data_IF_801935056264
#
_entry.id   IF_801935056264
#
_cell.length_a   1.000
_cell.length_b   1.000
_cell.length_c   1.000
_cell.angle_alpha   90.00
_cell.angle_beta   90.00
_cell.angle_gamma   90.00
#
_symmetry.space_group_name_H-M   'P 1'
#
loop_
_entity.id
_entity.type
_entity.pdbx_description
1 polymer ?
#
# COMPACT_ATOMS: atom_id res chain seq x y z
N UNK A 1 -7.08 -2.12 24.17
CA UNK A 1 -7.73 -0.87 23.24
C UNK A 1 -6.95 -1.05 22.05
N UNK A 2 -8.00 -1.34 20.97
CA UNK A 2 -7.69 -1.62 19.49
C UNK A 2 -7.29 -0.06 18.54
N UNK A 3 -5.86 -0.51 18.14
CA UNK A 3 -5.96 1.26 17.74
C UNK A 3 -5.70 0.35 15.51
N UNK A 4 -5.83 1.48 14.97
CA UNK A 4 -5.79 1.77 13.42
C UNK A 4 -5.26 2.56 12.66
N UNK A 5 -4.12 2.34 12.32
CA UNK A 5 -3.36 3.15 11.30
C UNK A 5 -2.95 3.18 10.04
N UNK A 6 -2.74 3.51 9.10
CA UNK A 6 -2.86 4.04 7.81
C UNK A 6 -1.13 4.33 7.42
N UNK A 7 -1.02 3.39 6.24
CA UNK A 7 0.67 3.23 5.97
C UNK A 7 0.42 3.63 4.33
N UNK A 8 0.92 4.82 4.17
CA UNK A 8 0.79 5.33 2.73
C UNK A 8 1.88 4.21 1.38
N UNK A 9 1.45 4.45 0.25
CA UNK A 9 2.49 3.65 -1.05
C UNK A 9 3.88 3.92 -0.56
N UNK A 10 4.52 5.67 -0.51
CA UNK A 10 5.31 6.10 -0.96
C UNK A 10 6.14 5.45 0.92
N UNK A 11 5.59 4.88 1.94
CA UNK A 11 5.99 3.90 2.93
C UNK A 11 5.86 2.97 2.62
N UNK A 12 5.42 1.94 1.75
CA UNK A 12 5.37 0.75 1.48
C UNK A 12 6.47 0.48 0.26
N UNK A 13 7.03 1.31 -0.19
CA UNK A 13 7.94 1.35 -1.42
C UNK A 13 9.07 1.15 -0.17
N UNK A 14 9.62 1.38 1.26
CA UNK A 14 10.10 0.82 2.21
C UNK A 14 9.71 -0.26 3.38
N UNK A 15 8.71 -1.11 2.71
CA UNK A 15 8.25 -2.01 3.42
C UNK A 15 8.85 -2.91 4.71
N UNK A 16 10.39 -3.27 4.43
CA UNK A 16 11.19 -3.77 5.41
C UNK A 16 11.53 -2.96 7.03
N UNK A 17 11.54 -1.85 6.42
CA UNK A 17 11.85 -0.58 7.87
C UNK A 17 10.24 -0.57 8.44
N UNK A 18 9.11 -0.34 7.42
CA UNK A 18 7.73 -0.55 8.31
C UNK A 18 7.55 -1.35 8.87
N UNK A 19 7.99 -2.88 8.56
CA UNK A 19 7.75 -3.77 8.99
C UNK A 19 8.44 -3.85 10.56
N UNK A 20 10.01 -3.69 10.21
CA UNK A 20 10.76 -3.78 11.33
C UNK A 20 10.53 -2.62 12.80
N UNK A 21 10.39 -1.70 11.92
CA UNK A 21 10.16 -0.06 12.65
C UNK A 21 9.20 0.66 12.95
N UNK A 22 8.09 0.23 13.03
CA UNK A 22 6.44 0.78 12.93
C UNK A 22 5.54 -0.69 13.10
N UNK A 23 5.75 -1.92 12.78
CA UNK A 23 4.77 -3.06 13.04
C UNK A 23 5.16 -3.67 14.00
N UNK A 24 6.69 -4.31 13.88
CA UNK A 24 7.05 -4.96 14.88
C UNK A 24 8.17 -4.46 15.78
N UNK A 25 8.05 -3.14 16.25
CA UNK A 25 9.01 -2.36 17.08
C UNK A 25 9.15 -2.75 18.43
N UNK A 26 7.84 -2.67 18.88
CA UNK A 26 7.19 -2.77 20.12
C UNK A 26 6.78 -4.13 20.24
N UNK A 27 7.90 -5.28 20.60
CA UNK A 27 6.97 -6.80 21.07
C UNK A 27 5.73 -6.80 22.13
N UNK A 28 5.78 -5.61 22.85
CA UNK A 28 4.71 -5.71 23.62
C UNK A 28 3.16 -5.35 23.54
N UNK A 29 3.15 -4.53 22.07
CA UNK A 29 2.37 -3.90 21.45
C UNK A 29 1.67 -4.46 19.99
N UNK A 30 2.27 -6.20 19.66
CA UNK A 30 2.08 -6.41 18.33
C UNK A 30 0.88 -6.42 18.02
N UNK A 31 0.09 -6.58 19.01
CA UNK A 31 -1.46 -7.49 18.79
C UNK A 31 -2.80 -5.84 19.30
N UNK A 32 -3.35 -6.50 18.73
CA UNK A 32 -4.42 -5.08 19.14
C UNK A 32 -4.38 -3.93 18.11
N UNK A 33 -3.68 -4.12 16.99
CA UNK A 33 -3.49 -3.29 15.93
C UNK A 33 -4.09 -3.53 14.56
N UNK A 34 -4.43 -2.89 13.75
CA UNK A 34 -5.31 -2.89 12.63
C UNK A 34 -4.63 -1.77 11.41
N UNK A 35 -3.76 -2.32 10.39
CA UNK A 35 -2.49 -2.06 9.76
C UNK A 35 -3.52 -1.59 8.21
N UNK A 36 -3.91 -0.65 7.68
CA UNK A 36 -4.34 0.03 6.18
C UNK A 36 -3.46 0.36 5.54
N UNK A 37 -3.38 -0.51 4.88
CA UNK A 37 -2.19 -0.12 3.61
C UNK A 37 -2.51 0.53 2.64
N UNK A 38 -1.76 1.32 1.77
CA UNK A 38 -1.71 2.20 0.12
C UNK A 38 -1.11 0.43 -0.49
N UNK A 39 -1.52 0.51 -1.86
CA UNK A 39 -0.24 -0.56 -2.90
C UNK A 39 1.25 0.19 -2.98
N UNK A 40 2.07 -0.20 -2.86
CA UNK A 40 3.26 0.66 -3.22
C UNK A 40 3.24 1.63 -4.21
N UNK A 41 4.15 2.48 -4.03
CA UNK A 41 4.41 3.54 -4.96
C UNK A 41 4.46 3.66 -6.07
N UNK A 42 3.33 4.31 -7.45
CA UNK A 42 2.73 4.50 -8.49
C UNK A 42 2.43 2.82 -8.86
N UNK A 43 2.38 1.84 -8.25
CA UNK A 43 1.72 1.23 -8.83
C UNK A 43 -0.06 1.05 -8.94
N UNK A 44 -0.99 2.00 -8.34
CA UNK A 44 -2.01 2.40 -8.35
C UNK A 44 -2.07 3.03 -9.82
N UNK A 45 -0.80 4.07 -9.96
CA UNK A 45 -0.75 4.81 -11.54
C UNK A 45 -0.80 3.80 -12.49
N UNK A 46 -0.02 2.43 -12.94
CA UNK A 46 0.44 1.73 -13.77
C UNK A 46 -0.58 0.95 -13.93
N UNK A 47 -1.78 0.51 -12.69
CA UNK A 47 -3.27 -0.18 -12.95
C UNK A 47 -4.55 0.33 -13.89
N UNK A 48 -4.08 1.71 -13.67
CA UNK A 48 -5.73 2.69 -14.17
C UNK A 48 -5.34 3.35 -15.60
N UNK A 49 -6.17 3.84 -15.73
CA UNK A 49 -5.99 4.36 -17.10
C UNK A 49 -5.61 5.97 -16.57
N UNK A 50 -4.53 6.43 -17.54
CA UNK A 50 -3.94 7.61 -17.23
C UNK A 50 -4.89 8.85 -17.54
N UNK A 51 -5.64 9.92 -16.62
CA UNK A 51 -6.88 10.66 -16.59
C UNK A 51 -6.42 11.99 -17.44
N UNK A 52 -5.24 12.02 -17.71
CA UNK A 52 -5.02 12.87 -18.80
C UNK A 52 -4.55 12.76 -20.29
N UNK A 53 -4.23 11.24 -20.72
CA UNK A 53 -3.71 11.04 -21.96
C UNK A 53 -4.80 10.30 -22.16
N UNK A 54 -5.60 9.66 -21.56
CA UNK A 54 -6.38 7.96 -21.67
C UNK A 54 -5.65 7.05 -21.88
N UNK A 55 -4.50 7.32 -21.70
CA UNK A 55 -3.77 6.02 -22.02
C UNK A 55 -4.14 4.46 -20.86
N UNK A 56 -4.36 3.58 -21.70
CA UNK A 56 -4.51 2.62 -20.63
C UNK A 56 -3.56 2.11 -19.78
N UNK A 57 -4.14 1.57 -18.62
CA UNK A 57 -3.37 1.03 -17.57
C UNK A 57 -3.60 -0.25 -17.75
N UNK A 58 -2.36 -1.13 -16.96
CA UNK A 58 -2.24 -2.69 -17.09
C UNK A 58 -3.78 -3.32 -16.71
N UNK A 59 -4.05 -2.71 -16.11
CA UNK A 59 -5.57 -3.34 -15.19
C UNK A 59 -7.03 -3.76 -16.97
N UNK A 60 -6.20 -2.70 -17.59
CA UNK A 60 -7.68 -2.38 -18.91
C UNK A 60 -6.68 -4.08 -19.90
N UNK A 61 -5.61 -4.35 -19.94
CA UNK A 61 -5.25 -5.54 -21.14
C UNK A 61 -5.42 -6.60 -19.88
N UNK A 62 -6.12 -7.08 -18.86
CA UNK A 62 -6.23 -8.39 -18.22
C UNK A 62 -8.15 -7.69 -17.83
N UNK A 63 -8.74 -6.92 -18.21
CA UNK A 63 -10.57 -6.80 -17.79
C UNK A 63 -10.76 -7.24 -18.92
N UNK A 64 -10.41 -7.64 -19.96
CA UNK A 64 -10.62 -7.93 -21.42
C UNK A 64 -10.71 -9.30 -21.62
N UNK A 65 -10.52 -9.78 -20.81
CA UNK A 65 -10.58 -11.57 -20.81
C UNK A 65 -11.74 -12.65 -20.52
#
# INVERSE_FOLDING_TARGET
MISVEKIGGTSMSAFGDVLRHIMLYDKARILGRIYVVSAYSGVTNQLLEHKKTGERGIYALFAEG
#
